data_IF_869309482506
#
_entry.id   IF_869309482506
#
_cell.length_a   1.000
_cell.length_b   1.000
_cell.length_c   1.000
_cell.angle_alpha   90.00
_cell.angle_beta   90.00
_cell.angle_gamma   90.00
#
_symmetry.space_group_name_H-M   'P 1'
#
loop_
_entity.id
_entity.type
_entity.pdbx_description
1 polymer ?
#
# COMPACT_ATOMS: atom_id res chain seq x y z
N UNK A 1 -37.55 7.50 -62.76
CA UNK A 1 -38.60 8.11 -62.04
C UNK A 1 -38.15 7.44 -60.94
N UNK A 2 -37.41 7.35 -59.58
CA UNK A 2 -37.67 7.10 -58.01
C UNK A 2 -38.28 8.29 -57.00
N UNK A 3 -38.69 7.86 -56.10
CA UNK A 3 -39.75 8.45 -55.32
C UNK A 3 -38.85 8.45 -54.09
N UNK A 4 -38.43 9.72 -53.85
CA UNK A 4 -38.04 10.31 -52.50
C UNK A 4 -39.12 9.68 -51.02
N UNK A 5 -38.11 9.23 -50.12
CA UNK A 5 -39.13 8.28 -49.12
C UNK A 5 -38.55 9.85 -48.02
N UNK A 6 -39.26 10.45 -47.73
CA UNK A 6 -38.83 11.39 -46.74
C UNK A 6 -38.98 11.17 -44.88
N UNK A 7 -37.87 10.65 -44.42
CA UNK A 7 -38.68 10.09 -42.94
C UNK A 7 -38.64 11.38 -42.21
N UNK A 8 -39.56 11.38 -41.13
CA UNK A 8 -39.95 12.27 -40.51
C UNK A 8 -39.35 11.96 -39.10
N UNK A 9 -37.87 12.27 -38.89
CA UNK A 9 -37.80 12.42 -36.91
C UNK A 9 -39.00 12.98 -35.80
N UNK A 10 -39.30 12.35 -35.06
CA UNK A 10 -40.00 12.87 -34.08
C UNK A 10 -39.42 12.64 -32.97
N UNK A 11 -39.08 14.08 -32.56
CA UNK A 11 -37.88 14.04 -31.65
C UNK A 11 -38.86 13.99 -29.98
N UNK A 12 -39.18 13.03 -29.07
CA UNK A 12 -39.43 12.93 -28.34
C UNK A 12 -38.99 13.70 -27.02
N UNK A 13 -39.17 14.84 -26.39
CA UNK A 13 -38.80 14.61 -25.50
C UNK A 13 -38.92 14.06 -24.30
N UNK A 14 -37.78 13.48 -23.62
CA UNK A 14 -37.64 13.07 -22.39
C UNK A 14 -37.51 14.17 -20.90
N UNK A 15 -38.44 14.70 -20.14
CA UNK A 15 -38.05 15.13 -19.64
C UNK A 15 -37.44 14.54 -18.07
N UNK A 16 -36.79 14.76 -17.17
CA UNK A 16 -36.13 13.96 -16.26
C UNK A 16 -37.00 13.79 -15.09
N UNK A 17 -37.43 12.34 -14.69
CA UNK A 17 -38.36 12.30 -13.41
C UNK A 17 -37.19 12.44 -12.27
N UNK A 18 -37.88 13.53 -11.20
CA UNK A 18 -36.49 13.55 -10.62
C UNK A 18 -37.59 12.32 -9.33
N UNK A 19 -36.51 11.47 -9.14
CA UNK A 19 -37.25 10.50 -7.77
C UNK A 19 -36.72 11.38 -6.37
N UNK A 20 -38.33 11.83 -5.62
CA UNK A 20 -38.21 11.89 -4.80
C UNK A 20 -37.36 10.97 -3.61
N UNK A 21 -36.35 11.09 -3.12
CA UNK A 21 -36.28 9.95 -1.79
C UNK A 21 -37.27 10.88 -0.37
N UNK A 22 -37.76 9.45 -0.24
CA UNK A 22 -38.47 9.01 1.06
C UNK A 22 -37.79 9.57 2.25
N UNK A 23 -37.32 10.56 2.67
CA UNK A 23 -37.19 10.64 3.96
C UNK A 23 -38.47 10.57 4.76
N UNK A 24 -38.10 9.52 5.69
CA UNK A 24 -38.66 9.10 6.85
C UNK A 24 -39.09 7.49 7.12
N UNK A 25 -38.13 7.28 7.78
CA UNK A 25 -38.05 5.66 8.57
C UNK A 25 -37.12 5.83 9.50
N UNK A 26 -37.71 6.27 11.23
CA UNK A 26 -36.58 6.12 11.59
C UNK A 26 -36.66 4.78 12.61
N UNK A 27 -35.38 4.63 12.30
CA UNK A 27 -34.81 3.16 12.63
C UNK A 27 -34.68 3.24 14.38
N UNK A 28 -35.15 2.88 15.03
CA UNK A 28 -34.99 3.26 16.59
C UNK A 28 -33.87 3.14 17.06
N UNK A 29 -33.55 3.63 17.82
CA UNK A 29 -31.91 3.84 18.27
C UNK A 29 -31.65 2.55 19.00
N UNK A 30 -31.06 1.59 18.32
CA UNK A 30 -29.90 0.39 18.55
C UNK A 30 -29.16 1.03 20.28
N UNK A 31 -29.75 1.00 21.26
CA UNK A 31 -29.12 1.18 22.34
C UNK A 31 -28.89 -0.39 23.02
N UNK A 32 -27.77 -1.25 22.10
CA UNK A 32 -27.70 -2.22 22.36
C UNK A 32 -26.21 -1.89 22.89
N UNK A 33 -26.12 -2.07 24.58
CA UNK A 33 -25.39 -2.46 25.33
C UNK A 33 -24.02 -3.33 24.71
N UNK A 34 -22.73 -3.19 24.29
CA UNK A 34 -21.99 -3.76 23.17
C UNK A 34 -21.31 -4.21 24.74
N UNK A 35 -21.82 -5.71 24.88
CA UNK A 35 -21.08 -6.48 25.74
C UNK A 35 -19.88 -6.25 25.03
N UNK A 36 -18.68 -5.91 25.77
CA UNK A 36 -17.39 -6.09 25.97
C UNK A 36 -16.72 -7.55 25.67
N UNK A 37 -16.93 -7.47 24.25
CA UNK A 37 -16.12 -9.04 24.61
C UNK A 37 -14.54 -9.03 24.82
N UNK A 38 -14.12 -9.92 25.41
CA UNK A 38 -13.11 -9.94 26.28
C UNK A 38 -12.00 -9.82 24.70
N UNK A 39 -10.93 -8.71 24.81
CA UNK A 39 -9.79 -8.48 23.90
C UNK A 39 -8.89 -9.53 23.68
N UNK A 40 -8.95 -10.43 22.82
CA UNK A 40 -8.26 -11.87 22.32
C UNK A 40 -6.60 -11.05 22.91
N UNK A 41 -5.97 -11.92 23.90
CA UNK A 41 -4.70 -11.43 24.47
C UNK A 41 -3.61 -11.90 22.70
N UNK A 42 -3.03 -11.60 22.54
CA UNK A 42 -1.77 -11.85 21.50
C UNK A 42 -1.09 -12.86 22.06
N UNK A 43 -0.47 -13.58 21.22
CA UNK A 43 0.37 -14.95 21.55
C UNK A 43 1.56 -14.74 22.46
N UNK A 44 1.21 -15.57 23.07
CA UNK A 44 1.98 -15.57 24.50
C UNK A 44 3.74 -15.90 23.88
N UNK A 45 4.09 -16.44 23.09
CA UNK A 45 5.41 -16.04 22.45
C UNK A 45 5.77 -15.04 21.51
N UNK A 46 4.50 -14.08 21.42
CA UNK A 46 4.97 -12.99 20.55
C UNK A 46 5.95 -12.06 20.78
N UNK A 47 6.22 -11.52 22.76
CA UNK A 47 7.34 -10.67 22.66
C UNK A 47 8.69 -11.21 22.64
N UNK A 48 8.71 -12.79 22.99
CA UNK A 48 9.92 -13.03 22.91
C UNK A 48 10.65 -13.44 21.49
N UNK A 49 9.76 -13.89 20.31
CA UNK A 49 9.91 -13.88 18.77
C UNK A 49 10.13 -12.42 18.58
N UNK A 50 9.62 -11.22 19.22
CA UNK A 50 10.00 -9.86 18.87
C UNK A 50 11.46 -9.35 19.46
N UNK A 51 11.86 -10.11 20.66
CA UNK A 51 13.12 -9.91 20.97
C UNK A 51 14.15 -10.82 19.86
N UNK A 52 13.64 -11.73 19.50
CA UNK A 52 14.43 -12.80 18.90
C UNK A 52 15.24 -12.04 17.65
N UNK A 53 13.31 -11.25 16.85
CA UNK A 53 14.16 -10.55 15.68
C UNK A 53 14.91 -9.67 15.74
N UNK A 54 14.95 -8.84 16.85
CA UNK A 54 16.25 -7.35 17.03
C UNK A 54 17.56 -7.71 17.14
N UNK A 55 17.12 -9.21 17.59
CA UNK A 55 19.30 -9.56 18.01
C UNK A 55 19.28 -10.66 17.08
N UNK A 56 18.30 -10.87 15.92
CA UNK A 56 19.28 -12.19 15.23
C UNK A 56 18.58 -12.65 13.93
N UNK A 57 16.96 -12.23 13.88
CA UNK A 57 16.23 -12.54 12.70
C UNK A 57 16.37 -11.30 11.63
N UNK A 58 16.42 -10.30 11.78
CA UNK A 58 16.47 -9.30 10.36
C UNK A 58 17.64 -9.62 9.79
N UNK A 59 17.39 -9.79 8.63
CA UNK A 59 18.31 -9.96 7.35
C UNK A 59 18.78 -8.63 7.34
N UNK A 60 20.31 -9.15 6.94
CA UNK A 60 21.32 -7.26 6.48
C UNK A 60 21.50 -7.58 4.88
N UNK A 61 21.28 -6.22 4.27
CA UNK A 61 21.58 -5.81 3.13
C UNK A 61 20.56 -5.80 2.42
N UNK A 62 19.34 -5.90 3.28
CA UNK A 62 17.83 -5.39 2.55
C UNK A 62 17.50 -3.98 4.11
N UNK A 63 18.41 -3.01 3.99
CA UNK A 63 18.35 -1.86 4.46
C UNK A 63 17.21 -0.87 3.50
N UNK A 64 17.75 -0.70 2.40
CA UNK A 64 16.98 -0.15 1.22
C UNK A 64 15.99 -1.06 0.84
N UNK A 65 14.72 -0.16 0.62
CA UNK A 65 13.19 -1.13 -0.12
C UNK A 65 13.19 -0.67 -1.46
N UNK A 66 14.65 -0.19 -1.86
CA UNK A 66 14.62 -0.16 -3.72
C UNK A 66 15.92 -1.21 -3.94
N UNK A 67 15.62 -2.42 -4.39
CA UNK A 67 16.08 -3.63 -4.32
C UNK A 67 15.62 -3.98 -5.16
N UNK A 68 16.33 -4.67 -6.52
CA UNK A 68 16.12 -5.63 -7.27
C UNK A 68 16.16 -7.02 -7.21
N UNK A 69 15.34 -8.21 -8.40
CA UNK A 69 15.60 -8.90 -7.68
C UNK A 69 16.68 -9.67 -7.64
N UNK A 70 17.92 -9.71 -8.60
CA UNK A 70 19.03 -10.27 -8.27
C UNK A 70 19.81 -9.98 -7.05
N UNK A 71 19.80 -8.41 -6.45
CA UNK A 71 19.93 -8.28 -4.94
C UNK A 71 19.15 -9.02 -4.01
N UNK A 72 18.44 -9.11 -3.91
CA UNK A 72 16.96 -10.14 -2.93
C UNK A 72 17.62 -11.56 -3.39
N UNK A 73 18.05 -12.07 -4.16
CA UNK A 73 17.89 -13.57 -4.45
C UNK A 73 19.75 -13.51 -3.99
N UNK A 74 20.82 -12.77 -4.19
CA UNK A 74 22.02 -12.92 -3.54
C UNK A 74 21.87 -13.08 -2.46
N UNK A 75 21.16 -12.13 -1.53
CA UNK A 75 20.76 -12.24 0.19
C UNK A 75 20.10 -13.56 0.52
N UNK A 76 19.00 -13.93 -0.37
CA UNK A 76 18.18 -14.86 0.15
C UNK A 76 18.88 -15.90 -0.19
N UNK A 77 19.63 -16.89 -1.09
CA UNK A 77 20.00 -18.24 -1.69
C UNK A 77 20.82 -18.76 -0.11
N UNK A 78 21.56 -18.07 -0.06
CA UNK A 78 22.03 -18.79 1.54
C UNK A 78 21.27 -19.25 2.64
N UNK A 79 20.39 -18.47 2.63
CA UNK A 79 19.52 -18.79 3.83
C UNK A 79 18.57 -20.14 3.40
N UNK A 80 18.26 -20.65 2.25
CA UNK A 80 17.49 -21.56 1.51
C UNK A 80 18.29 -22.91 1.09
N UNK A 81 19.26 -23.12 2.36
CA UNK A 81 19.99 -24.23 2.10
C UNK A 81 19.04 -25.68 2.09
N UNK A 82 18.90 -26.66 1.33
CA UNK A 82 18.49 -27.65 1.08
C UNK A 82 18.39 -28.42 2.48
N UNK A 83 19.96 -28.71 3.35
CA UNK A 83 19.55 -28.94 4.73
C UNK A 83 18.72 -28.89 5.81
N UNK A 84 18.14 -26.87 5.33
CA UNK A 84 17.12 -26.62 6.69
C UNK A 84 16.03 -27.09 5.49
N UNK A 85 15.97 -27.92 4.99
CA UNK A 85 14.32 -28.23 4.30
C UNK A 85 13.67 -27.41 3.26
N UNK A 86 14.48 -26.53 2.46
CA UNK A 86 13.76 -25.47 1.46
C UNK A 86 14.26 -26.73 0.18
N UNK A 87 13.58 -25.94 -0.76
CA UNK A 87 13.56 -26.52 -1.84
C UNK A 87 13.65 -25.00 -3.08
N UNK A 88 14.63 -24.98 -3.67
CA UNK A 88 14.27 -23.70 -4.75
C UNK A 88 13.94 -24.12 -6.38
N UNK A 89 12.69 -23.64 -6.60
CA UNK A 89 13.04 -23.98 -8.11
C UNK A 89 12.25 -22.69 -9.11
N UNK A 90 13.19 -22.27 -10.41
CA UNK A 90 12.64 -21.71 -11.33
C UNK A 90 11.53 -22.42 -12.18
N UNK A 91 10.12 -21.38 -11.98
CA UNK A 91 9.14 -21.87 -12.63
C UNK A 91 8.48 -21.13 -13.64
N UNK A 92 9.37 -20.32 -13.90
CA UNK A 92 9.13 -19.13 -15.13
C UNK A 92 10.20 -18.36 -15.55
N UNK A 93 9.70 -17.47 -16.35
CA UNK A 93 10.87 -16.06 -16.86
C UNK A 93 9.58 -15.05 -17.30
N UNK A 94 9.77 -13.76 -16.80
CA UNK A 94 9.51 -12.69 -17.01
C UNK A 94 9.40 -12.13 -17.93
N UNK A 95 8.91 -11.03 -18.84
CA UNK A 95 8.77 -10.05 -20.07
C UNK A 95 10.52 -9.95 -20.32
N UNK A 96 10.98 -9.68 -19.51
CA UNK A 96 12.50 -9.24 -19.40
C UNK A 96 13.55 -10.68 -19.48
N UNK A 97 12.76 -11.75 -18.95
CA UNK A 97 13.80 -12.73 -19.28
C UNK A 97 14.52 -13.01 -17.76
N UNK A 98 14.08 -12.35 -16.57
CA UNK A 98 14.28 -12.59 -15.36
C UNK A 98 14.11 -14.02 -14.87
N UNK A 99 14.33 -14.25 -13.95
CA UNK A 99 14.15 -15.94 -13.36
C UNK A 99 12.77 -15.64 -12.59
N UNK A 100 11.80 -16.53 -12.77
CA UNK A 100 10.84 -16.86 -11.42
C UNK A 100 11.02 -17.68 -11.07
N UNK A 101 10.89 -17.40 -9.68
CA UNK A 101 11.65 -18.94 -8.68
C UNK A 101 10.30 -18.75 -7.14
N UNK A 102 10.31 -19.88 -7.27
CA UNK A 102 9.11 -20.43 -6.16
C UNK A 102 10.16 -21.26 -4.87
N UNK A 103 10.01 -20.58 -3.70
CA UNK A 103 10.39 -21.94 -2.65
C UNK A 103 9.32 -22.16 -2.02
N UNK A 104 9.60 -23.87 -1.68
CA UNK A 104 8.89 -24.91 -0.99
C UNK A 104 9.93 -24.75 0.34
N UNK A 105 8.82 -24.67 1.38
CA UNK A 105 9.24 -25.70 3.07
C UNK A 105 8.25 -25.98 3.44
N UNK A 106 8.39 -27.15 4.27
CA UNK A 106 7.65 -27.80 5.04
C UNK A 106 7.18 -29.24 4.58
N UNK A 107 6.10 -30.20 5.53
CA UNK A 107 6.07 -31.24 5.25
C UNK A 107 4.37 -31.56 5.68
N UNK A 108 3.78 -30.90 6.33
CA UNK A 108 2.66 -30.85 6.85
C UNK A 108 1.58 -30.81 5.58
N UNK A 109 0.50 -30.94 5.91
CA UNK A 109 -0.97 -31.37 4.99
C UNK A 109 -1.60 -30.33 4.37
N UNK A 110 -0.91 -29.08 5.61
CA UNK A 110 -2.06 -27.51 5.24
C UNK A 110 -1.36 -26.95 3.98
N UNK A 111 -1.77 -26.74 2.49
CA UNK A 111 -0.85 -25.74 1.52
C UNK A 111 -0.87 -24.38 1.73
N UNK A 112 -0.26 -23.39 1.83
CA UNK A 112 0.00 -22.26 1.94
C UNK A 112 1.06 -21.65 0.92
N UNK A 113 0.30 -20.69 0.23
CA UNK A 113 0.55 -19.93 -0.88
C UNK A 113 1.01 -18.69 -0.19
N UNK A 114 2.23 -18.22 -0.38
CA UNK A 114 2.30 -16.52 0.21
C UNK A 114 2.87 -16.11 -1.63
N UNK A 115 2.44 -14.76 -1.94
CA UNK A 115 3.28 -13.92 -3.12
C UNK A 115 3.24 -12.51 -2.63
N UNK A 116 4.24 -12.10 -3.14
CA UNK A 116 4.61 -10.74 -2.80
C UNK A 116 5.54 -9.76 -4.26
N UNK A 117 5.67 -8.52 -4.00
CA UNK A 117 5.93 -8.01 -5.02
C UNK A 117 5.45 -8.34 -5.96
N UNK A 118 4.29 -8.45 -6.70
CA UNK A 118 3.76 -8.30 -7.56
C UNK A 118 3.02 -6.40 -8.15
N UNK A 119 3.53 -5.91 -7.76
CA UNK A 119 3.57 -4.17 -8.08
C UNK A 119 5.16 -4.46 -7.64
N UNK A 120 6.16 -4.03 -8.33
CA UNK A 120 7.88 -3.75 -8.31
C UNK A 120 8.56 -2.64 -7.11
N UNK A 121 7.61 -1.93 -6.81
CA UNK A 121 7.87 -1.36 -5.59
C UNK A 121 7.11 -1.31 -4.59
N UNK A 122 6.96 -2.30 -4.26
CA UNK A 122 5.93 -3.22 -3.12
C UNK A 122 6.77 -3.95 -2.62
N UNK A 123 8.15 -3.48 -1.92
CA UNK A 123 8.83 -4.50 -1.05
C UNK A 123 9.07 -5.01 -0.13
N UNK A 124 8.08 -4.48 0.94
CA UNK A 124 8.25 -4.49 2.41
C UNK A 124 8.02 -6.02 2.88
N UNK A 125 7.04 -6.49 2.18
CA UNK A 125 6.92 -7.96 2.35
C UNK A 125 7.92 -8.96 2.03
N UNK A 126 8.38 -8.48 0.53
CA UNK A 126 10.08 -9.54 -0.04
C UNK A 126 10.90 -9.04 1.33
N UNK A 127 11.11 -8.20 1.93
CA UNK A 127 12.35 -7.94 2.84
C UNK A 127 12.26 -8.64 4.50
N UNK A 128 10.54 -9.02 4.92
CA UNK A 128 10.02 -9.57 5.53
C UNK A 128 10.12 -11.29 5.44
N UNK A 129 9.46 -11.64 4.03
CA UNK A 129 10.09 -12.84 3.38
C UNK A 129 11.39 -13.34 3.45
N UNK A 130 12.69 -12.94 3.49
CA UNK A 130 14.10 -12.73 4.10
C UNK A 130 13.96 -13.35 5.50
N UNK A 131 13.66 -12.35 6.43
CA UNK A 131 13.59 -12.99 7.36
C UNK A 131 12.74 -13.52 8.21
N UNK A 132 11.84 -14.52 7.64
CA UNK A 132 11.55 -15.71 7.82
C UNK A 132 11.68 -16.98 7.33
N UNK A 133 12.21 -16.63 6.16
CA UNK A 133 13.52 -17.59 6.28
C UNK A 133 14.62 -17.91 6.57
N UNK A 134 15.32 -17.19 7.40
CA UNK A 134 16.57 -17.02 8.34
C UNK A 134 15.67 -17.65 9.29
N UNK A 135 14.57 -17.67 9.82
CA UNK A 135 13.94 -17.93 11.05
C UNK A 135 13.80 -19.21 10.97
N UNK A 136 13.11 -19.60 9.67
CA UNK A 136 13.07 -20.94 9.31
C UNK A 136 14.06 -21.99 9.32
N UNK A 137 15.10 -21.44 8.75
CA UNK A 137 16.10 -22.17 8.33
C UNK A 137 17.04 -21.94 9.41
N UNK A 138 17.60 -21.31 10.10
CA UNK A 138 18.60 -21.06 11.66
C UNK A 138 18.19 -21.78 12.89
N UNK A 139 16.59 -21.79 12.87
CA UNK A 139 15.93 -21.38 14.13
C UNK A 139 14.88 -22.72 13.83
N UNK A 140 15.29 -24.05 13.73
CA UNK A 140 14.64 -25.52 13.19
C UNK A 140 14.52 -25.59 14.33
N UNK A 141 14.95 -25.60 15.71
CA UNK A 141 14.61 -26.11 17.15
C UNK A 141 13.73 -25.63 17.82
N UNK A 142 13.31 -24.23 17.32
CA UNK A 142 12.23 -23.38 18.12
C UNK A 142 10.59 -24.15 17.73
N UNK A 143 10.27 -23.92 18.79
CA UNK A 143 8.88 -24.82 19.24
C UNK A 143 7.61 -24.05 17.87
N UNK A 144 7.65 -23.18 17.51
CA UNK A 144 6.75 -22.85 16.12
C UNK A 144 7.35 -22.94 14.83
N UNK A 145 9.01 -23.12 14.71
CA UNK A 145 9.31 -23.49 13.61
C UNK A 145 9.17 -25.35 13.46
N UNK A 146 9.10 -25.84 14.62
CA UNK A 146 9.01 -27.26 14.12
C UNK A 146 7.12 -27.29 13.92
N UNK A 147 6.35 -26.83 14.76
CA UNK A 147 5.51 -26.68 14.32
C UNK A 147 4.51 -26.16 13.53
N UNK A 148 5.12 -25.10 12.29
CA UNK A 148 4.80 -25.09 10.78
C UNK A 148 5.73 -26.08 10.30
N UNK A 149 6.35 -26.49 10.79
CA UNK A 149 6.89 -27.57 9.38
C UNK A 149 6.46 -28.91 9.40
N UNK A 150 5.43 -29.39 11.04
CA UNK A 150 4.84 -30.35 10.90
C UNK A 150 3.61 -30.62 10.06
N UNK A 151 2.92 -29.13 9.83
CA UNK A 151 1.80 -29.12 9.84
C UNK A 151 0.94 -28.41 8.77
N UNK A 152 2.14 -27.38 7.98
CA UNK A 152 2.24 -26.84 6.81
C UNK A 152 3.15 -27.29 5.99
N UNK A 153 2.86 -26.86 4.57
CA UNK A 153 3.49 -26.52 2.95
C UNK A 153 3.26 -25.49 2.75
N UNK A 154 4.97 -24.41 2.86
CA UNK A 154 4.89 -23.18 2.85
C UNK A 154 5.26 -22.89 1.22
N UNK A 155 4.47 -22.46 0.19
CA UNK A 155 4.88 -22.28 -1.03
C UNK A 155 4.74 -20.64 -1.29
N UNK A 156 5.86 -20.07 -1.43
CA UNK A 156 6.35 -18.79 -1.64
C UNK A 156 7.26 -18.47 -2.78
N UNK A 157 6.39 -17.15 -3.53
CA UNK A 157 6.66 -16.36 -4.54
C UNK A 157 7.19 -15.42 -4.30
N UNK A 158 8.53 -14.75 -3.75
CA UNK A 158 9.13 -13.52 -3.20
C UNK A 158 8.95 -12.26 -3.94
N UNK A 159 9.30 -12.50 -5.44
CA UNK A 159 9.21 -11.95 -6.27
C UNK A 159 8.24 -12.18 -7.63
N UNK A 160 7.21 -11.65 -7.68
CA UNK A 160 6.61 -12.04 -8.53
C UNK A 160 6.36 -10.82 -9.93
N UNK A 161 6.70 -9.81 -9.22
CA UNK A 161 7.52 -8.65 -10.76
C UNK A 161 8.95 -8.52 -10.74
N UNK A 162 9.61 -9.17 -11.12
CA UNK A 162 11.20 -8.61 -11.23
C UNK A 162 11.27 -7.35 -12.07
N UNK A 163 10.51 -7.24 -13.31
CA UNK A 163 11.34 -6.55 -14.05
C UNK A 163 10.61 -4.94 -13.33
N UNK A 164 9.33 -4.84 -12.67
CA UNK A 164 9.09 -3.80 -11.88
C UNK A 164 10.09 -3.49 -10.87
N UNK A 165 10.78 -4.42 -9.96
CA UNK A 165 11.32 -4.49 -8.99
C UNK A 165 12.86 -3.72 -9.32
N UNK A 166 13.46 -3.83 -10.75
CA UNK A 166 14.54 -3.61 -11.30
C UNK A 166 14.40 -1.84 -11.50
N UNK A 167 13.10 -1.25 -11.15
CA UNK A 167 12.89 -0.08 -11.83
C UNK A 167 12.42 0.66 -10.64
N UNK A 168 12.35 -0.05 -9.46
CA UNK A 168 11.24 0.08 -8.09
C UNK A 168 9.82 1.09 -9.06
N UNK A 169 8.67 0.58 -9.97
CA UNK A 169 8.11 0.45 -10.29
C UNK A 169 6.67 -0.21 -10.09
N UNK A 170 5.44 0.19 -9.99
CA UNK A 170 4.36 -0.78 -9.86
C UNK A 170 4.43 -1.84 -10.64
N UNK A 171 4.52 -1.34 -11.97
CA UNK A 171 3.93 -2.24 -13.53
C UNK A 171 4.88 -2.70 -13.98
N UNK A 172 4.62 -3.87 -14.51
CA UNK A 172 5.33 -4.75 -15.34
C UNK A 172 6.10 -4.32 -16.33
N UNK A 173 7.07 -4.84 -17.21
CA UNK A 173 8.60 -3.76 -18.51
C UNK A 173 7.50 -3.65 -19.67
N UNK A 174 5.85 -4.45 -19.53
CA UNK A 174 4.76 -3.87 -20.67
C UNK A 174 4.11 -2.90 -20.31
N UNK A 175 4.35 -2.37 -19.04
CA UNK A 175 3.23 -1.32 -18.26
C UNK A 175 1.72 -1.78 -18.05
N UNK A 176 1.72 -3.22 -17.38
CA UNK A 176 0.72 -3.67 -17.28
C UNK A 176 0.72 -3.89 -15.71
N UNK A 177 -0.28 -3.93 -15.01
CA UNK A 177 -0.61 -4.27 -13.77
C UNK A 177 -1.04 -5.49 -13.63
N UNK A 178 0.11 -6.22 -12.72
CA UNK A 178 -0.14 -7.64 -12.74
C UNK A 178 -1.37 -7.48 -12.06
N UNK A 179 -1.87 -7.60 -10.97
CA UNK A 179 -2.82 -7.55 -9.84
C UNK A 179 -4.19 -6.91 -10.80
N UNK A 180 -3.97 -6.47 -11.86
CA UNK A 180 -4.95 -6.59 -12.96
C UNK A 180 -5.25 -7.50 -14.32
N UNK A 181 -4.40 -8.55 -14.10
CA UNK A 181 -4.30 -9.41 -15.04
C UNK A 181 -4.59 -10.78 -14.66
N UNK A 182 -5.24 -11.30 -13.38
CA UNK A 182 -5.39 -12.50 -12.87
C UNK A 182 -6.54 -13.14 -13.79
N UNK A 183 -7.43 -12.66 -14.55
CA UNK A 183 -8.26 -13.33 -15.25
C UNK A 183 -7.94 -13.22 -16.87
N UNK A 184 -7.19 -12.18 -17.44
CA UNK A 184 -6.96 -12.39 -18.74
C UNK A 184 -5.58 -13.33 -18.80
N UNK A 185 -4.87 -12.92 -17.61
CA UNK A 185 -3.23 -14.01 -17.85
C UNK A 185 -2.44 -13.86 -19.08
N UNK A 186 -2.66 -12.25 -19.94
CA UNK A 186 -1.57 -11.65 -20.51
C UNK A 186 -0.14 -11.65 -20.52
N UNK A 187 0.46 -11.68 -19.14
CA UNK A 187 1.56 -11.43 -18.61
C UNK A 187 2.46 -12.81 -18.41
N UNK A 188 3.81 -13.19 -18.61
CA UNK A 188 4.01 -14.23 -18.38
C UNK A 188 4.24 -14.75 -16.68
N UNK A 189 4.21 -13.28 -16.16
CA UNK A 189 4.18 -13.25 -14.65
C UNK A 189 3.00 -13.84 -13.79
N UNK A 190 2.08 -13.18 -14.44
CA UNK A 190 0.38 -13.74 -13.89
C UNK A 190 0.49 -15.01 -14.27
N UNK A 191 0.71 -15.83 -15.65
CA UNK A 191 0.27 -16.82 -16.10
C UNK A 191 1.22 -17.98 -15.07
N UNK A 192 2.46 -17.42 -14.57
CA UNK A 192 3.34 -18.31 -14.03
C UNK A 192 2.68 -18.57 -12.26
N UNK A 193 2.01 -17.44 -12.13
CA UNK A 193 1.41 -17.49 -10.70
C UNK A 193 0.00 -17.99 -10.44
N UNK A 194 -0.69 -18.05 -11.74
CA UNK A 194 -1.66 -18.91 -11.64
C UNK A 194 -0.90 -20.52 -11.86
N UNK A 195 -0.26 -20.84 -12.58
CA UNK A 195 0.31 -22.12 -12.98
C UNK A 195 0.70 -23.15 -11.23
N UNK A 196 1.58 -21.95 -10.74
CA UNK A 196 1.72 -22.32 -9.11
C UNK A 196 0.65 -22.70 -8.42
N UNK A 197 -0.56 -21.49 -8.42
CA UNK A 197 -2.30 -21.70 -7.92
C UNK A 197 -2.53 -23.21 -7.84
N UNK A 198 -2.40 -23.20 -9.20
CA UNK A 198 -3.25 -24.83 -9.83
C UNK A 198 -2.60 -25.89 -9.39
N UNK A 199 -1.12 -26.18 -9.04
CA UNK A 199 -0.41 -27.34 -9.01
C UNK A 199 -0.26 -27.17 -7.32
N UNK A 200 -0.16 -26.06 -6.94
CA UNK A 200 -0.14 -26.13 -5.17
C UNK A 200 -1.91 -26.51 -4.68
N UNK A 201 -2.46 -25.52 -5.23
CA UNK A 201 -3.45 -25.49 -4.91
C UNK A 201 -4.06 -25.33 -3.18
N UNK A 202 -3.82 -24.33 -2.78
CA UNK A 202 -3.43 -23.86 -1.54
C UNK A 202 -4.95 -23.25 -0.63
N UNK A 203 -4.57 -24.13 0.52
CA UNK A 203 -5.75 -23.41 1.63
C UNK A 203 -5.89 -22.25 1.41
N UNK A 204 -5.00 -21.76 2.17
CA UNK A 204 -4.48 -20.74 2.30
C UNK A 204 -3.31 -19.63 1.60
N UNK A 205 -4.17 -18.53 1.51
CA UNK A 205 -3.44 -17.54 0.36
C UNK A 205 -2.80 -16.49 1.61
N UNK A 206 -1.85 -15.86 0.77
CA UNK A 206 -1.52 -14.22 1.30
C UNK A 206 -1.10 -13.55 0.02
N UNK A 207 -1.86 -12.62 0.18
CA UNK A 207 -1.60 -11.50 -1.13
C UNK A 207 -0.61 -9.98 -0.12
N UNK A 208 0.59 -10.28 -0.67
CA UNK A 208 1.33 -9.21 0.38
C UNK A 208 1.93 -8.02 -0.70
N UNK A 209 1.41 -7.15 -0.10
CA UNK A 209 1.50 -5.60 -0.57
C UNK A 209 1.83 -4.83 -0.14
N UNK A 210 2.59 -3.50 -0.35
CA UNK A 210 2.09 -2.30 0.12
C UNK A 210 1.23 -1.17 -0.61
N UNK A 211 0.70 -0.77 0.36
CA UNK A 211 -0.19 0.64 -0.10
C UNK A 211 0.54 2.33 -0.09
N UNK A 212 -0.28 3.06 -0.76
CA UNK A 212 0.44 4.48 -0.58
C UNK A 212 0.29 4.96 1.08
N UNK A 213 1.35 5.64 1.31
CA UNK A 213 2.24 5.82 2.74
C UNK A 213 0.92 7.44 2.25
N UNK A 214 0.06 7.85 3.78
CA UNK A 214 -0.61 8.57 4.12
C UNK A 214 -2.57 8.36 3.71
N UNK A 215 -2.83 6.88 3.79
CA UNK A 215 -4.33 6.18 3.90
C UNK A 215 -4.12 6.55 5.50
N UNK A 216 -5.87 7.00 6.12
CA UNK A 216 -5.61 7.38 7.13
C UNK A 216 -6.69 5.70 7.78
N UNK A 217 -6.48 5.62 9.13
CA UNK A 217 -7.63 4.45 10.04
C UNK A 217 -8.90 5.06 10.34
N UNK A 218 -9.64 4.75 9.23
CA UNK A 218 -11.59 5.74 9.05
C UNK A 218 -11.11 6.87 9.06
N UNK A 219 -12.01 7.44 9.42
CA UNK A 219 -11.93 9.45 9.94
C UNK A 219 -11.02 10.18 10.88
N UNK A 220 -10.30 8.98 11.61
CA UNK A 220 -8.89 9.37 12.68
C UNK A 220 -8.26 10.11 12.20
N UNK A 221 -7.45 10.76 12.88
CA UNK A 221 -5.82 11.29 12.60
C UNK A 221 -5.10 10.73 12.46
N UNK A 222 -4.93 9.86 12.28
CA UNK A 222 -4.12 8.30 12.28
C UNK A 222 -3.86 7.64 10.79
N UNK A 223 -2.49 7.86 10.64
CA UNK A 223 -2.10 6.71 9.25
C UNK A 223 -2.37 5.71 8.96
N UNK A 224 -2.97 4.80 8.26
CA UNK A 224 -2.29 3.65 8.57
C UNK A 224 -1.07 3.14 8.06
N UNK A 225 -0.62 1.97 9.36
CA UNK A 225 0.26 1.43 9.30
C UNK A 225 0.29 -0.12 8.60
N UNK A 226 -0.70 -0.80 8.89
CA UNK A 226 -0.94 -1.87 8.18
C UNK A 226 -2.71 -1.57 7.83
N UNK A 227 -3.08 -2.21 6.83
CA UNK A 227 -4.10 -2.45 6.09
C UNK A 227 -4.50 -3.86 5.73
N UNK A 228 -5.54 -4.72 6.11
CA UNK A 228 -5.93 -6.21 6.04
C UNK A 228 -7.35 -6.25 5.19
N UNK A 229 -7.53 -7.04 4.46
CA UNK A 229 -8.52 -7.56 3.23
C UNK A 229 -8.78 -9.11 3.47
N UNK A 230 -10.04 -9.60 3.28
CA UNK A 230 -10.44 -10.88 3.28
C UNK A 230 -11.27 -10.74 2.36
N UNK A 231 -9.86 -10.73 0.43
CA UNK A 231 -10.79 -10.33 -0.30
C UNK A 231 -12.03 -10.91 -0.63
N UNK A 232 -12.97 -10.67 -1.34
CA UNK A 232 -15.00 -10.79 -1.69
C UNK A 232 -14.54 -11.93 -2.72
N UNK A 233 -15.14 -12.96 -3.04
CA UNK A 233 -15.44 -13.72 -4.33
C UNK A 233 -16.05 -13.50 -5.59
N UNK A 234 -16.89 -12.55 -4.72
CA UNK A 234 -18.27 -12.02 -6.04
C UNK A 234 -18.83 -10.40 -5.73
N UNK A 235 -19.38 -9.78 -6.23
CA UNK A 235 -20.13 -8.42 -6.21
C UNK A 235 -20.85 -8.16 -4.89
N UNK A 236 -21.17 -9.24 -4.73
CA UNK A 236 -22.11 -9.00 -3.57
C UNK A 236 -21.49 -9.45 -1.71
N UNK A 237 -20.10 -9.36 -2.67
CA UNK A 237 -18.86 -9.31 -1.08
C UNK A 237 -19.59 -10.38 -0.17
N UNK A 238 -20.56 -11.37 -0.40
CA UNK A 238 -20.65 -12.93 0.39
C UNK A 238 -19.61 -13.54 1.26
N UNK A 239 -20.07 -13.86 2.08
CA UNK A 239 -19.20 -14.73 3.35
C UNK A 239 -19.63 -16.16 3.45
N UNK A 240 -18.48 -16.79 2.58
CA UNK A 240 -18.74 -18.30 2.56
C UNK A 240 -17.23 -19.51 4.23
N UNK A 241 -17.25 -20.71 3.99
CA UNK A 241 -16.19 -21.08 4.55
C UNK A 241 -14.95 -20.58 4.16
N UNK A 242 -14.46 -20.61 2.99
CA UNK A 242 -13.54 -19.91 2.90
C UNK A 242 -13.33 -18.66 2.71
N UNK A 243 -13.93 -17.61 2.63
CA UNK A 243 -14.16 -15.84 3.14
C UNK A 243 -13.84 -16.15 4.76
N UNK A 244 -14.26 -17.01 5.45
CA UNK A 244 -14.89 -16.82 6.61
C UNK A 244 -13.50 -17.32 7.59
N UNK A 245 -12.45 -18.32 6.86
CA UNK A 245 -11.26 -18.34 7.57
C UNK A 245 -10.22 -17.34 7.53
N UNK A 246 -10.82 -16.90 6.34
CA UNK A 246 -9.60 -15.84 5.59
C UNK A 246 -9.66 -14.52 6.64
N UNK A 247 -11.72 -14.42 7.10
CA UNK A 247 -11.30 -13.01 8.05
C UNK A 247 -11.11 -13.52 9.58
N UNK A 248 -11.02 -15.03 9.73
CA UNK A 248 -10.97 -15.49 11.54
C UNK A 248 -9.12 -14.94 11.13
N UNK A 249 -8.07 -15.75 10.37
CA UNK A 249 -6.66 -15.43 10.37
C UNK A 249 -6.42 -13.86 9.85
N UNK A 250 -7.21 -13.40 9.85
CA UNK A 250 -7.03 -10.98 9.64
C UNK A 250 -6.87 -11.10 11.19
N UNK A 251 -7.84 -11.33 11.83
CA UNK A 251 -8.34 -11.06 13.06
C UNK A 251 -7.43 -11.52 14.12
N UNK A 252 -6.33 -12.44 13.81
CA UNK A 252 -4.94 -13.70 14.29
C UNK A 252 -4.21 -12.35 14.08
N UNK A 253 -4.02 -11.97 12.94
CA UNK A 253 -3.15 -11.18 12.38
C UNK A 253 -3.27 -9.57 13.30
N UNK A 254 -4.39 -8.58 13.72
CA UNK A 254 -4.83 -7.94 14.03
C UNK A 254 -4.72 -7.62 15.31
N UNK A 255 -4.90 -9.08 16.28
CA UNK A 255 -4.66 -9.53 17.54
C UNK A 255 -3.02 -9.22 17.82
N UNK A 256 -2.17 -9.93 16.97
CA UNK A 256 -0.61 -10.06 16.93
C UNK A 256 0.10 -8.35 17.10
N UNK A 257 -0.78 -7.70 16.20
CA UNK A 257 0.15 -6.71 15.60
C UNK A 257 -0.75 -5.31 16.90
N UNK A 258 -1.81 -5.06 17.17
CA UNK A 258 -2.27 -3.98 18.03
C UNK A 258 -1.82 -3.62 19.05
N UNK A 259 -0.57 -4.54 19.95
CA UNK A 259 0.41 -3.69 20.77
C UNK A 259 1.30 -3.01 20.56
N UNK A 260 1.33 -2.98 19.18
CA UNK A 260 2.27 -1.97 18.58
C UNK A 260 1.69 -1.16 17.79
N UNK A 261 0.49 -1.33 16.75
CA UNK A 261 -0.29 -0.53 16.05
C UNK A 261 -1.71 -0.32 16.39
N UNK A 262 -1.82 0.26 17.62
CA UNK A 262 -2.64 0.38 18.14
C UNK A 262 -3.78 1.91 17.24
N UNK A 263 -5.09 1.35 16.58
CA UNK A 263 -5.47 2.61 15.79
C UNK A 263 -4.95 2.95 14.39
N UNK A 264 -3.75 1.88 14.35
CA UNK A 264 -2.93 2.34 13.33
C UNK A 264 -3.22 0.97 11.75
N UNK A 265 -3.89 0.10 12.29
CA UNK A 265 -4.46 -0.60 11.87
C UNK A 265 -5.77 -0.59 10.96
N UNK A 266 -5.98 -0.63 9.44
CA UNK A 266 -7.25 -0.49 8.83
C UNK A 266 -8.07 -1.64 8.32
N UNK A 267 -9.12 -1.81 7.80
CA UNK A 267 -9.45 -2.76 6.65
C UNK A 267 -9.62 -1.76 5.40
N UNK A 268 -8.99 -2.64 4.18
CA UNK A 268 -9.12 -2.54 2.97
C UNK A 268 -10.60 -2.69 2.23
N UNK A 269 -10.97 -2.06 1.21
CA UNK A 269 -11.97 -1.79 0.69
C UNK A 269 -12.30 -3.07 -0.39
N UNK A 270 -13.38 -3.61 0.23
CA UNK A 270 -14.32 -5.09 -0.02
C UNK A 270 -15.06 -5.13 -1.63
N UNK A 271 -14.63 -3.92 -2.22
CA UNK A 271 -14.96 -3.88 -3.89
C UNK A 271 -14.42 -5.44 -4.44
N UNK A 272 -15.44 -6.20 -5.20
CA UNK A 272 -14.77 -7.13 -6.11
C UNK A 272 -14.60 -7.00 -7.29
N UNK A 273 -12.74 -7.19 -7.40
CA UNK A 273 -12.20 -6.83 -8.86
C UNK A 273 -11.99 -8.13 -9.34
N UNK A 274 -12.58 -8.68 -10.16
CA UNK A 274 -12.37 -10.23 -11.02
C UNK A 274 -10.85 -9.59 -11.90
N UNK A 275 -10.76 -8.92 -11.74
CA UNK A 275 -8.80 -8.97 -12.53
C UNK A 275 -7.48 -9.13 -11.59
N UNK A 276 -7.95 -8.90 -10.45
CA UNK A 276 -7.46 -8.86 -9.39
C UNK A 276 -7.30 -10.53 -8.53
N UNK A 277 -5.55 -10.77 -8.60
CA UNK A 277 -5.65 -12.05 -8.09
C UNK A 277 -6.07 -12.56 -6.74
N UNK A 278 -5.93 -11.36 -5.36
CA UNK A 278 -6.68 -11.84 -3.84
C UNK A 278 -7.36 -12.20 -4.17
N UNK A 279 -8.56 -11.45 -4.39
CA UNK A 279 -10.53 -11.86 -5.46
C UNK A 279 -10.31 -13.35 -6.44
N UNK A 280 -9.94 -13.45 -6.97
CA UNK A 280 -9.86 -14.54 -7.91
C UNK A 280 -9.07 -15.53 -7.27
N UNK A 281 -8.38 -15.64 -6.00
CA UNK A 281 -7.73 -16.55 -5.44
C UNK A 281 -8.92 -17.01 -4.27
N UNK A 282 -9.30 -16.49 -3.90
CA UNK A 282 -10.80 -16.45 -2.81
C UNK A 282 -11.77 -17.08 -3.87
N UNK A 283 -12.03 -17.02 -5.09
CA UNK A 283 -12.83 -17.28 -5.74
C UNK A 283 -12.44 -18.66 -6.13
N UNK A 284 -11.42 -18.92 -6.38
CA UNK A 284 -10.52 -20.70 -6.95
C UNK A 284 -10.97 -21.38 -5.65
N UNK A 285 -11.14 -21.01 -4.34
CA UNK A 285 -11.34 -21.62 -3.27
C UNK A 285 -10.13 -21.48 -2.03
N UNK A 286 -9.06 -20.62 -2.32
CA UNK A 286 -8.07 -20.36 -1.55
C UNK A 286 -8.46 -19.27 -0.16
N UNK A 287 -8.67 -19.23 1.16
CA UNK A 287 -9.03 -18.73 2.24
C UNK A 287 -7.58 -17.38 2.39
N UNK A 288 -7.65 -16.34 1.32
CA UNK A 288 -6.98 -15.44 1.27
C UNK A 288 -7.03 -14.49 1.99
N UNK A 289 -5.68 -13.91 2.61
CA UNK A 289 -5.81 -12.76 3.37
C UNK A 289 -4.45 -11.74 2.53
N UNK A 290 -4.89 -10.47 1.99
CA UNK A 290 -4.52 -9.45 0.99
C UNK A 290 -3.97 -8.80 2.79
N UNK A 291 -2.53 -8.42 2.62
CA UNK A 291 -1.97 -7.28 3.28
C UNK A 291 -1.18 -6.34 2.73
N UNK A 292 -1.77 -4.89 3.39
CA UNK A 292 -0.71 -3.88 2.64
C UNK A 292 -0.27 -3.01 3.73
N UNK A 293 0.97 -2.97 3.52
CA UNK A 293 1.98 -1.79 4.66
C UNK A 293 2.05 -0.84 4.08
N UNK A 294 1.04 0.18 4.74
CA UNK A 294 1.09 1.65 4.73
C UNK A 294 2.58 2.26 4.77
N UNK A 295 2.85 3.16 6.01
CA UNK A 295 3.31 3.73 6.40
C UNK A 295 3.83 4.22 8.15
N UNK A 296 5.09 4.45 8.45
CA UNK A 296 4.83 4.55 10.24
C UNK A 296 5.83 5.58 10.16
N UNK A 297 5.39 6.88 10.52
CA UNK A 297 6.63 8.16 10.47
C UNK A 297 8.27 8.14 10.71
N UNK A 298 8.65 8.47 10.31
CA UNK A 298 10.14 8.45 10.56
C UNK A 298 10.57 7.13 10.15
N UNK A 299 9.71 5.90 9.63
CA UNK A 299 10.16 4.84 9.19
C UNK A 299 10.52 4.85 7.43
N UNK A 300 11.59 5.93 6.83
CA UNK A 300 11.61 5.81 5.80
C UNK A 300 11.73 4.91 4.98
N UNK A 301 12.62 3.98 5.23
CA UNK A 301 12.97 1.90 4.60
C UNK A 301 11.88 1.37 4.78
N UNK A 302 10.76 1.53 6.00
CA UNK A 302 9.88 0.34 5.98
C UNK A 302 10.51 -0.81 6.85
N UNK A 303 11.36 -0.35 7.19
CA UNK A 303 12.04 -1.31 8.41
C UNK A 303 11.00 -1.82 9.68
N UNK A 304 11.01 -0.98 10.33
CA UNK A 304 9.97 -1.62 11.38
C UNK A 304 8.31 -1.94 10.79
N UNK A 305 8.14 -1.42 9.58
CA UNK A 305 6.99 -1.90 8.91
C UNK A 305 7.40 -3.35 8.80
N UNK A 306 8.36 -3.70 8.24
CA UNK A 306 9.00 -5.16 7.36
C UNK A 306 9.47 -6.39 8.95
N UNK A 307 9.49 -5.83 10.51
CA UNK A 307 9.57 -6.70 11.57
C UNK A 307 7.83 -7.10 11.94
N UNK A 308 7.14 -5.41 11.78
CA UNK A 308 5.30 -6.01 12.06
C UNK A 308 5.18 -6.94 11.20
N UNK A 309 5.35 -6.67 9.66
CA UNK A 309 5.21 -8.05 8.67
C UNK A 309 5.56 -8.99 8.80
N UNK A 310 6.68 -9.41 9.37
CA UNK A 310 7.50 -10.78 9.81
C UNK A 310 6.13 -11.48 11.14
N UNK A 311 6.18 -10.49 12.27
CA UNK A 311 5.36 -10.76 13.27
C UNK A 311 3.86 -11.07 12.84
N UNK A 312 3.12 -10.68 11.57
CA UNK A 312 2.03 -10.46 11.61
C UNK A 312 1.70 -12.04 10.95
N UNK A 313 2.82 -12.44 9.89
CA UNK A 313 3.03 -13.45 8.89
C UNK A 313 3.12 -14.64 10.07
N UNK A 314 3.87 -14.62 10.85
CA UNK A 314 4.31 -15.90 11.80
C UNK A 314 3.18 -16.40 12.64
N UNK A 315 2.66 -15.51 13.29
CA UNK A 315 1.36 -15.53 13.99
C UNK A 315 0.38 -15.80 13.08
N UNK A 316 0.01 -15.81 11.88
CA UNK A 316 -0.80 -15.95 11.07
C UNK A 316 -0.59 -17.74 10.71
N UNK A 317 0.45 -17.46 9.97
CA UNK A 317 1.44 -19.42 9.98
C UNK A 317 0.94 -20.12 10.87
N UNK A 318 0.87 -19.51 12.60
CA UNK A 318 1.28 -20.47 13.72
C UNK A 318 -0.49 -21.07 13.58
N UNK A 319 -1.21 -19.78 13.42
CA UNK A 319 -2.93 -20.25 13.80
C UNK A 319 -3.05 -20.88 12.79
N UNK A 320 -3.02 -21.06 11.47
CA UNK A 320 -3.38 -22.04 10.61
C UNK A 320 -2.46 -23.27 11.07
N UNK A 321 -1.39 -23.54 11.61
CA UNK A 321 -0.26 -24.66 11.59
C UNK A 321 -1.20 -25.57 12.89
N UNK A 322 -1.83 -24.51 14.12
CA UNK A 322 -2.63 -25.04 15.28
C UNK A 322 -4.35 -24.82 14.92
N UNK A 323 -4.55 -24.82 13.99
CA UNK A 323 -5.95 -24.45 14.12
C UNK A 323 -6.88 -23.65 14.66
N UNK A 324 -5.88 -23.03 15.71
CA UNK A 324 -6.64 -21.56 16.46
C UNK A 324 -7.16 -20.50 15.98
N UNK A 325 -6.89 -20.29 14.48
CA UNK A 325 -7.81 -19.13 13.89
C UNK A 325 -9.95 -19.57 13.88
N UNK A 326 -9.74 -20.90 13.84
CA UNK A 326 -11.23 -21.61 13.84
C UNK A 326 -12.25 -20.60 14.85
N UNK A 327 -13.05 -20.16 14.77
CA UNK A 327 -13.68 -19.52 15.88
C UNK A 327 -13.23 -18.32 16.24
N UNK A 328 -12.56 -17.49 15.91
CA UNK A 328 -11.75 -15.97 15.92
C UNK A 328 -12.61 -15.22 16.05
N UNK A 329 -13.18 -14.48 16.90
CA UNK A 329 -14.35 -13.46 16.35
C UNK A 329 -14.36 -12.44 14.91
N UNK A 330 -15.12 -12.83 13.99
CA UNK A 330 -15.08 -11.94 12.53
C UNK A 330 -15.53 -10.30 12.79
N UNK A 331 -15.46 -10.02 14.37
CA UNK A 331 -15.79 -8.45 14.40
C UNK A 331 -14.66 -8.00 14.77
N UNK A 332 -13.14 -9.31 15.24
CA UNK A 332 -11.68 -8.64 15.09
C UNK A 332 -11.42 -7.73 13.53
N UNK A 333 -11.95 -8.38 12.83
CA UNK A 333 -11.92 -8.00 11.47
C UNK A 333 -12.44 -7.19 11.25
N UNK A 334 -14.05 -7.15 11.04
CA UNK A 334 -15.26 -6.50 10.76
C UNK A 334 -14.95 -5.15 11.15
N UNK A 335 -14.57 -5.02 12.61
CA UNK A 335 -14.93 -3.59 13.26
C UNK A 335 -13.37 -2.92 13.01
N UNK A 336 -12.93 -3.27 12.21
CA UNK A 336 -11.49 -2.58 11.86
C UNK A 336 -11.68 -0.85 10.70
N UNK A 337 -11.56 0.18 11.18
CA UNK A 337 -11.67 1.09 11.10
C UNK A 337 -11.33 1.17 9.15
N UNK A 338 -12.78 1.32 7.90
CA UNK A 338 -11.91 1.45 6.58
C UNK A 338 -10.75 2.40 6.34
N UNK A 339 -10.28 1.73 5.18
CA UNK A 339 -8.96 2.77 4.49
C UNK A 339 -9.50 4.46 4.15
N UNK A 340 -9.68 5.28 4.81
CA UNK A 340 -9.95 6.38 4.68
C UNK A 340 -9.61 7.15 3.43
N UNK A 341 -9.87 8.57 3.57
CA UNK A 341 -9.18 9.49 2.38
C UNK A 341 -7.29 9.37 2.24
N UNK A 342 -6.48 9.50 1.69
CA UNK A 342 -5.10 9.77 0.98
C UNK A 342 -4.78 11.22 1.98
N UNK A 343 -4.25 11.27 2.67
CA UNK A 343 -3.36 12.69 2.89
C UNK A 343 -2.83 12.70 1.79
N UNK A 344 -2.86 14.42 1.77
CA UNK A 344 -1.61 15.07 0.94
C UNK A 344 -0.58 14.90 1.49
N UNK A 345 0.75 15.25 0.89
CA UNK A 345 1.98 14.93 1.79
C UNK A 345 2.25 15.87 2.94
N UNK A 346 2.54 17.18 2.03
CA UNK A 346 2.51 18.55 2.60
C UNK A 346 1.97 19.47 2.58
N UNK A 347 1.13 20.24 3.24
CA UNK A 347 0.73 21.90 3.36
C UNK A 347 1.40 22.93 4.21
N UNK A 348 1.68 23.85 3.07
CA UNK A 348 2.59 25.04 3.37
C UNK A 348 1.39 26.33 3.54
N UNK A 349 1.03 26.54 4.75
CA UNK A 349 0.04 27.98 5.34
C UNK A 349 0.20 29.16 5.24
N UNK A 350 0.23 29.91 4.53
CA UNK A 350 -0.49 31.22 4.66
C UNK A 350 1.23 32.22 4.17
N UNK A 351 1.97 31.00 3.22
CA UNK A 351 3.01 31.81 2.82
C UNK A 351 2.48 32.94 1.56
N UNK A 352 3.33 33.58 1.68
CA UNK A 352 3.41 34.87 0.10
C UNK A 352 4.01 33.75 -1.12
N UNK A 353 2.90 33.78 -2.15
CA UNK A 353 3.87 33.46 -3.55
C UNK A 353 4.36 34.46 -3.95
N UNK A 354 5.83 34.08 -4.79
CA UNK A 354 6.30 34.95 -5.07
C UNK A 354 7.08 34.26 -6.35
N UNK A 355 6.61 34.69 -7.35
CA UNK A 355 6.93 33.96 -8.77
C UNK A 355 7.33 34.97 -9.99
N UNK A 356 8.09 35.19 -10.76
CA UNK A 356 8.34 35.94 -12.00
C UNK A 356 7.29 36.34 -12.74
N UNK A 357 7.01 37.54 -12.83
CA UNK A 357 5.88 37.69 -13.69
C UNK A 357 4.46 38.06 -13.19
N UNK A 358 4.15 37.50 -12.11
CA UNK A 358 3.15 37.38 -11.27
C UNK A 358 2.99 38.80 -10.17
N UNK A 359 2.13 39.73 -9.28
CA UNK A 359 2.38 39.95 -8.59
C UNK A 359 2.15 39.04 -7.08
N UNK A 360 2.88 38.86 -5.70
CA UNK A 360 2.86 38.24 -5.31
C UNK A 360 1.19 38.45 -4.41
N UNK A 361 0.61 37.31 -3.90
CA UNK A 361 -0.06 36.81 -2.87
C UNK A 361 -0.40 35.98 -2.08
N UNK A 362 -0.78 36.21 -1.01
CA UNK A 362 -0.64 35.26 -0.28
C UNK A 362 -1.81 33.98 -0.49
N UNK A 363 -1.28 33.06 0.02
CA UNK A 363 -2.07 31.81 -0.12
C UNK A 363 -0.87 30.75 0.24
N UNK A 364 -2.18 29.39 0.19
CA UNK A 364 -1.74 27.74 1.01
C UNK A 364 -1.19 26.88 -0.34
N UNK A 365 -0.38 26.37 -0.07
CA UNK A 365 0.32 25.34 -0.98
C UNK A 365 0.30 24.01 -0.19
N UNK A 366 -0.47 23.17 -1.49
CA UNK A 366 -0.08 21.82 -0.93
C UNK A 366 0.41 20.94 -2.42
N UNK A 367 1.53 20.23 -1.57
CA UNK A 367 2.41 19.36 -2.13
C UNK A 367 1.89 17.63 -2.13
N UNK A 368 2.20 16.66 -3.00
CA UNK A 368 1.83 15.34 -3.29
C UNK A 368 3.34 14.82 -3.81
N UNK A 369 3.93 13.97 -2.64
CA UNK A 369 5.02 13.38 -3.52
C UNK A 369 5.17 12.53 -3.99
N UNK A 370 5.82 11.77 -5.28
CA UNK A 370 5.95 10.40 -6.14
C UNK A 370 6.61 9.03 -4.55
N UNK A 371 7.11 9.39 -3.85
CA UNK A 371 8.05 8.80 -2.68
C UNK A 371 7.63 9.76 -1.50
N UNK A 372 6.60 9.37 -0.95
CA UNK A 372 6.00 10.27 0.44
C UNK A 372 6.91 10.27 1.69
N UNK A 373 7.67 9.21 1.80
CA UNK A 373 8.50 8.40 2.48
C UNK A 373 9.71 9.31 2.69
N UNK A 374 10.59 10.06 1.44
CA UNK A 374 11.76 10.65 0.95
C UNK A 374 11.73 11.55 0.53
N UNK A 375 9.78 12.09 0.62
CA UNK A 375 9.79 13.47 0.45
C UNK A 375 10.44 14.15 -1.31
N UNK A 376 10.50 12.90 -1.97
CA UNK A 376 11.26 12.99 -3.51
C UNK A 376 10.15 13.15 -4.42
N UNK A 377 10.40 13.99 -5.91
CA UNK A 377 9.57 14.66 -6.79
C UNK A 377 8.07 14.87 -6.56
N UNK A 378 8.22 15.51 -5.46
CA UNK A 378 6.76 16.22 -5.35
C UNK A 378 6.03 17.31 -6.48
N UNK A 379 5.29 17.25 -6.53
CA UNK A 379 4.54 17.99 -7.52
C UNK A 379 2.96 18.84 -6.89
N UNK A 380 2.74 19.89 -7.29
CA UNK A 380 1.89 21.12 -6.52
C UNK A 380 0.43 20.48 -6.59
N UNK A 381 -0.17 20.10 -5.96
CA UNK A 381 -1.45 19.32 -5.59
C UNK A 381 -2.40 20.37 -5.86
N UNK A 382 -2.21 21.54 -5.03
CA UNK A 382 -3.46 22.50 -4.80
C UNK A 382 -2.55 23.47 -4.33
N UNK A 383 -3.30 25.15 -4.93
CA UNK A 383 -2.75 26.38 -4.63
C UNK A 383 -3.98 26.98 -4.24
N UNK A 384 -4.21 28.00 -2.89
CA UNK A 384 -5.67 28.85 -2.74
C UNK A 384 -5.41 29.08 -1.38
N UNK A 385 -6.57 28.80 -0.69
CA UNK A 385 -7.48 28.88 0.18
C UNK A 385 -7.79 27.48 0.94
N UNK A 386 -6.58 26.89 1.96
CA UNK A 386 -6.71 25.30 2.01
C UNK A 386 -6.87 24.94 3.31
N UNK A 387 -7.40 25.88 4.31
CA UNK A 387 -7.55 26.28 5.15
C UNK A 387 -8.66 25.43 6.27
N UNK A 388 -9.15 24.50 5.46
CA UNK A 388 -9.91 22.97 5.51
C UNK A 388 -9.31 22.13 5.63
N UNK A 389 -7.63 21.66 4.81
CA UNK A 389 -7.60 20.87 4.34
C UNK A 389 -6.45 20.24 5.61
N UNK A 390 -5.99 18.96 5.30
CA UNK A 390 -5.29 18.62 6.41
C UNK A 390 -4.54 17.58 5.42
N UNK A 391 -3.05 17.38 6.03
CA UNK A 391 -1.49 16.99 5.10
C UNK A 391 -0.87 16.21 6.40
N UNK A 392 -0.21 14.94 6.48
CA UNK A 392 0.79 14.29 6.78
C UNK A 392 1.50 15.13 7.53
N UNK A 393 2.28 16.40 7.03
CA UNK A 393 2.53 17.39 7.45
C UNK A 393 2.70 18.81 6.93
N UNK A 394 2.40 19.69 7.92
CA UNK A 394 1.78 21.13 7.48
C UNK A 394 3.26 22.30 8.32
N UNK A 395 3.34 23.09 7.34
CA UNK A 395 4.45 24.55 7.58
C UNK A 395 3.61 25.68 7.83
N UNK A 396 3.83 26.22 9.24
CA UNK A 396 3.32 27.78 9.12
C UNK A 396 4.76 28.33 8.38
N UNK A 397 3.86 29.00 7.23
CA UNK A 397 5.00 30.02 6.51
C UNK A 397 4.45 31.40 6.57
N UNK A 398 3.78 31.94 7.71
CA UNK A 398 3.27 33.39 7.57
C UNK A 398 4.38 34.40 7.38
N UNK A 399 4.81 35.02 6.86
CA UNK A 399 5.63 36.09 6.66
C UNK A 399 6.95 35.27 6.30
N UNK A 400 6.62 34.36 5.03
CA UNK A 400 7.47 34.15 4.42
C UNK A 400 7.03 34.07 2.86
N UNK A 401 7.99 33.67 2.16
CA UNK A 401 7.96 34.00 0.25
C UNK A 401 8.10 32.56 0.05
N UNK A 402 7.27 31.58 -0.94
CA UNK A 402 7.05 30.61 -1.45
C UNK A 402 8.15 31.07 -2.72
N UNK A 403 9.22 30.62 -2.65
CA UNK A 403 10.11 31.59 -4.49
C UNK A 403 10.73 30.44 -4.87
N UNK A 404 10.45 29.84 -6.56
CA UNK A 404 10.45 29.19 -7.21
C UNK A 404 12.17 29.36 -7.31
N UNK A 405 12.38 27.28 -7.61
CA UNK A 405 14.00 27.55 -7.90
C UNK A 405 14.36 27.60 -9.52
N UNK A 406 14.86 28.66 -9.80
CA UNK A 406 14.97 28.64 -11.09
C UNK A 406 15.57 27.01 -11.87
N UNK A 407 15.07 27.10 -13.09
CA UNK A 407 16.50 25.83 -13.77
C UNK A 407 15.17 24.22 -13.91
N UNK A 408 14.01 24.41 -12.74
CA UNK A 408 12.99 23.55 -12.95
C UNK A 408 11.88 23.83 -13.65
N UNK A 409 11.60 25.15 -14.00
CA UNK A 409 10.49 25.41 -15.04
C UNK A 409 10.28 24.84 -16.24
N UNK A 410 9.46 23.76 -16.23
CA UNK A 410 8.51 23.34 -17.75
C UNK A 410 8.90 22.16 -18.05
N UNK A 411 9.43 20.63 -16.87
CA UNK A 411 8.96 19.37 -17.41
C UNK A 411 7.61 19.52 -16.58
N UNK A 412 6.29 19.49 -17.53
CA UNK A 412 5.05 19.10 -17.46
C UNK A 412 5.13 17.79 -17.41
N UNK A 413 4.71 16.91 -16.41
CA UNK A 413 4.07 15.82 -17.35
C UNK A 413 2.17 16.08 -17.42
N UNK A 414 2.74 15.51 -18.71
CA UNK A 414 1.45 15.99 -19.64
C UNK A 414 0.09 15.17 -18.93
N UNK A 415 -0.69 15.65 -18.99
CA UNK A 415 -2.57 15.71 -18.71
C UNK A 415 -2.57 16.99 -19.58
N UNK A 416 -2.91 16.54 -20.60
CA UNK A 416 -4.33 16.94 -22.06
C UNK A 416 -4.39 18.36 -21.76
N UNK A 417 -3.89 18.81 -22.94
CA UNK A 417 -3.52 20.15 -23.63
C UNK A 417 -5.00 20.34 -24.36
N UNK A 418 -5.78 21.20 -23.96
CA UNK A 418 -6.83 21.65 -24.54
C UNK A 418 -5.91 22.39 -25.73
N UNK A 419 -6.30 22.65 -26.81
CA UNK A 419 -6.00 23.11 -27.93
C UNK A 419 -6.16 24.60 -28.18
N UNK A 420 -5.83 25.52 -27.40
CA UNK A 420 -6.30 27.14 -27.26
C UNK A 420 -4.87 27.85 -27.11
N UNK A 421 -4.41 27.90 -28.52
CA UNK A 421 -3.16 28.72 -28.36
C UNK A 421 -3.45 30.29 -28.46
N UNK A 422 -3.35 30.55 -26.86
CA UNK A 422 -3.66 32.27 -27.03
C UNK A 422 -2.13 33.12 -26.93
N UNK A 423 -1.70 33.57 -28.19
CA UNK A 423 -0.41 33.90 -28.28
C UNK A 423 0.21 35.18 -27.36
N UNK A 424 -0.98 35.42 -26.88
CA UNK A 424 -0.77 36.68 -25.54
C UNK A 424 -0.68 35.74 -23.97
N UNK A 425 -1.00 34.72 -23.78
CA UNK A 425 -0.61 33.86 -22.38
C UNK A 425 0.54 34.15 -22.30
N UNK A 426 0.60 34.78 -20.71
CA UNK A 426 1.90 34.86 -19.99
C UNK A 426 2.03 33.51 -19.60
N UNK A 427 3.32 32.95 -19.19
CA UNK A 427 3.63 31.89 -19.00
C UNK A 427 3.11 31.48 -17.81
N UNK A 428 2.65 30.13 -17.71
CA UNK A 428 2.01 30.24 -16.33
C UNK A 428 2.93 30.32 -15.18
N UNK A 429 2.23 30.24 -13.97
CA UNK A 429 3.14 30.21 -12.82
C UNK A 429 3.64 28.89 -12.56
N UNK A 430 5.06 29.12 -11.95
CA UNK A 430 5.83 27.81 -11.83
C UNK A 430 5.11 27.02 -10.27
N UNK A 431 4.12 28.04 -10.13
CA UNK A 431 3.69 27.56 -8.55
C UNK A 431 2.00 27.43 -9.00
N UNK A 432 1.56 26.07 -9.98
CA UNK A 432 0.32 26.01 -10.54
C UNK A 432 0.04 24.57 -10.39
N UNK A 433 -1.21 24.22 -9.70
CA UNK A 433 -1.05 22.82 -9.61
C UNK A 433 -0.71 21.78 -11.29
N UNK A 434 -0.37 20.81 -11.04
CA UNK A 434 0.81 19.62 -11.90
C UNK A 434 2.13 20.20 -12.20
N UNK A 435 2.46 21.32 -11.43
CA UNK A 435 3.86 21.68 -11.92
C UNK A 435 4.63 20.35 -10.44
N UNK A 436 6.15 21.05 -11.13
CA UNK A 436 7.11 20.14 -10.11
C UNK A 436 7.10 20.76 -8.81
N UNK A 437 7.22 20.44 -7.86
CA UNK A 437 7.19 21.24 -6.73
C UNK A 437 9.04 21.38 -6.14
N UNK A 438 9.33 22.55 -6.90
CA UNK A 438 10.72 22.77 -6.60
C UNK A 438 10.92 24.59 -6.32
N UNK A 439 10.63 24.97 -4.79
CA UNK A 439 10.44 25.96 -4.23
C UNK A 439 11.54 25.83 -2.94
N UNK A 440 11.49 27.15 -2.26
CA UNK A 440 12.07 27.86 -0.99
C UNK A 440 11.35 28.35 -0.72
N UNK A 441 11.33 28.31 1.04
CA UNK A 441 10.88 29.30 1.74
C UNK A 441 11.72 30.22 1.93
N UNK A 442 11.46 31.33 2.06
CA UNK A 442 12.74 32.30 2.33
C UNK A 442 12.21 33.74 2.84
N UNK A 443 12.84 34.40 3.73
CA UNK A 443 12.34 35.69 4.07
C UNK A 443 12.23 36.92 3.33
N UNK A 444 12.91 36.76 2.43
CA UNK A 444 12.80 37.20 0.79
C UNK A 444 12.02 37.27 -0.03
N UNK A 445 11.30 37.92 -1.03
CA UNK A 445 10.98 37.65 -1.96
C UNK A 445 11.94 37.32 -3.76
N UNK A 446 13.03 37.14 -3.59
CA UNK A 446 13.61 37.11 -4.31
C UNK A 446 14.94 35.62 -3.77
N UNK A 447 14.01 34.99 -2.83
CA UNK A 447 15.16 33.66 -2.56
C UNK A 447 16.35 33.78 -1.89
N UNK A 448 16.83 34.63 -1.03
CA UNK A 448 18.28 35.20 -0.65
C UNK A 448 18.62 34.73 0.38
N UNK A 449 17.34 34.79 1.35
CA UNK A 449 17.37 34.71 3.08
C UNK A 449 16.84 33.14 2.99
N UNK A 450 17.46 31.92 2.54
CA UNK A 450 16.46 30.69 2.07
C UNK A 450 16.12 30.24 3.63
N UNK A 451 15.28 29.86 4.59
CA UNK A 451 14.75 29.12 6.10
C UNK A 451 14.50 27.75 6.22
N UNK A 452 13.79 27.69 4.94
CA UNK A 452 13.57 25.93 4.63
C UNK A 452 13.57 25.84 3.26
N UNK A 453 13.84 24.33 2.42
CA UNK A 453 14.05 23.83 1.30
C UNK A 453 13.16 22.26 1.52
N UNK A 454 12.73 21.58 0.24
CA UNK A 454 12.05 20.77 0.20
C UNK A 454 12.89 19.19 0.32
N UNK A 455 13.94 19.56 0.03
CA UNK A 455 15.21 18.70 0.43
C UNK A 455 15.44 18.36 1.90
N UNK A 456 14.90 19.03 2.82
CA UNK A 456 15.37 19.32 4.15
C UNK A 456 16.66 19.56 4.49
N UNK A 457 17.51 20.26 3.20
CA UNK A 457 18.96 20.91 3.75
C UNK A 457 19.03 21.95 4.84
N UNK A 458 17.82 22.78 4.99
CA UNK A 458 17.76 23.66 6.08
C UNK A 458 16.56 23.17 6.87
N UNK A 459 16.89 23.04 8.57
CA UNK A 459 15.94 22.68 8.62
C UNK A 459 15.29 23.90 9.60
N UNK A 460 14.01 23.97 9.66
CA UNK A 460 12.98 24.75 9.59
C UNK A 460 13.02 25.00 11.25
N UNK A 461 13.16 23.88 12.10
CA UNK A 461 12.87 23.88 13.43
C UNK A 461 14.18 24.56 14.14
N UNK A 462 15.15 25.09 13.77
CA UNK A 462 16.44 25.44 14.03
C UNK A 462 16.31 26.83 14.55
N UNK A 463 14.84 27.75 14.04
CA UNK A 463 14.63 29.00 14.15
C UNK A 463 13.05 29.45 14.32
N UNK A 464 13.10 29.19 15.27
CA UNK A 464 11.37 29.10 15.74
C UNK A 464 11.79 30.79 16.76
N UNK A 465 10.78 31.96 15.89
CA UNK A 465 11.19 32.81 16.49
C UNK A 465 11.13 33.14 17.95
N UNK A 466 12.39 33.78 18.92
CA UNK A 466 11.96 34.20 20.27
C UNK A 466 11.03 35.26 20.15
N UNK A 467 9.90 34.19 21.60
CA UNK A 467 8.50 34.87 21.61
C UNK A 467 9.37 36.44 22.59
N UNK A 468 8.85 37.37 22.03
CA UNK A 468 9.43 39.12 22.43
C UNK A 468 7.47 39.13 23.06
#
# INVERSE_FOLDING_TARGET
MRPSLTLCLLLTMMTPTTVARNADNPHPPVTAERATMPTPSPPAWLPDLDALYDARLRVEGLEDRSFNAEHWWSIATPLLETRHGFRVEEIGRSVEDRPLRHVHWGTGKTPVLLWSQMHGDESTASMALADLFRFLGEHAGHPLVKQLRANTTLHVFPIVNPDGAARFQRRNAQGIDLNRDARMLATPEARTLKALFDQVKPKYGFNLHDQRVGYRAGDSDRGTAIALLSPPYNHAADVNDVRTRAIEVAGVIRTALEPYLAGHIARWDEEFDPRAFGDLTTQWGASTVLIEAGGIEGDVQKQRLRKLYFLGLVAALDSIATGSHAGVSPALYRDLPENGDVWPDLLVRGATLSAPGHPPLRADLLVNFRNPLTETDGAIADVGDLGTKKARRSIDARGLFIVPIAGHAGERTIIEANDDTDEDARAPSPLTPGASAHFVLSRDPEGRDVVWTLDGSVDPAARSPTKR
#
